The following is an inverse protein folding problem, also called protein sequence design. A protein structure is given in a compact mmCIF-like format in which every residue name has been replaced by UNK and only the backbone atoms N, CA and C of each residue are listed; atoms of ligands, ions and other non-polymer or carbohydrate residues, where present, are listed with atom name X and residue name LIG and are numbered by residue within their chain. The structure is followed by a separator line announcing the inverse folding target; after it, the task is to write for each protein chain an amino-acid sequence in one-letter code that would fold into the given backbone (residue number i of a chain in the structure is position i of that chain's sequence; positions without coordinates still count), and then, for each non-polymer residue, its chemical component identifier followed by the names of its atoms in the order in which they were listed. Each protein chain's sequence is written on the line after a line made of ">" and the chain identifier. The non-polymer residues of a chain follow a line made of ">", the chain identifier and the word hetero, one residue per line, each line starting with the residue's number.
data_IF_749010632905
#
_entry.id   IF_749010632905
#
_cell.length_a   1.000
_cell.length_b   1.000
_cell.length_c   1.000
_cell.angle_alpha   90.00
_cell.angle_beta   90.00
_cell.angle_gamma   90.00
#
_symmetry.space_group_name_H-M   'P 1'
#
loop_
_entity.id
_entity.type
_entity.pdbx_description
1 polymer ?
#
# COMPACT_ATOMS: atom_id res chain seq x y z
N UNK A 1 49.36 28.52 -1.10
CA UNK A 1 48.31 27.16 -1.51
C UNK A 1 47.32 27.64 -1.60
N UNK A 2 46.35 27.75 -2.28
CA UNK A 2 44.79 27.96 -2.46
C UNK A 2 43.93 26.58 -2.23
N UNK A 3 43.71 26.44 -0.85
CA UNK A 3 42.87 25.68 -0.37
C UNK A 3 41.50 25.30 -1.56
N UNK A 4 40.87 24.68 -2.29
CA UNK A 4 40.43 24.21 -3.03
C UNK A 4 38.94 24.13 -2.37
N UNK A 5 37.95 24.97 -2.29
CA UNK A 5 36.73 25.13 -1.69
C UNK A 5 35.89 23.86 -2.11
N UNK A 6 35.63 22.82 -1.45
CA UNK A 6 34.60 21.78 -1.86
C UNK A 6 33.40 22.13 -2.30
N UNK A 7 33.33 22.12 -3.55
CA UNK A 7 31.81 21.91 -3.98
C UNK A 7 31.00 21.54 -3.41
N UNK A 8 29.75 21.96 -2.20
CA UNK A 8 29.05 21.11 -1.70
C UNK A 8 28.09 20.91 -3.34
N UNK A 9 28.08 19.62 -3.58
CA UNK A 9 27.00 19.53 -4.59
C UNK A 9 25.87 20.09 -4.12
N UNK A 10 25.22 20.83 -4.69
CA UNK A 10 23.67 21.38 -4.62
C UNK A 10 23.12 19.80 -4.93
N UNK A 11 22.83 18.97 -4.28
CA UNK A 11 21.60 17.72 -4.79
C UNK A 11 20.75 18.52 -5.29
N UNK A 12 20.80 18.62 -6.68
CA UNK A 12 19.67 18.81 -7.70
C UNK A 12 17.98 18.72 -7.47
N UNK A 13 17.55 19.90 -7.24
CA UNK A 13 16.24 19.38 -6.26
C UNK A 13 15.83 18.84 -7.07
N UNK A 14 15.67 18.21 -8.00
CA UNK A 14 14.91 17.22 -9.04
C UNK A 14 15.64 15.63 -8.06
N UNK A 15 16.40 15.66 -7.90
CA UNK A 15 17.64 14.39 -8.00
C UNK A 15 16.91 13.86 -6.20
N UNK A 16 16.67 15.14 -5.51
CA UNK A 16 16.03 14.82 -3.93
C UNK A 16 14.27 14.28 -4.73
N UNK A 17 13.87 14.90 -5.26
CA UNK A 17 11.97 14.62 -5.74
C UNK A 17 12.13 12.98 -6.30
N UNK A 18 13.15 12.69 -6.86
CA UNK A 18 13.22 11.67 -7.49
C UNK A 18 13.74 10.61 -6.48
N UNK A 19 14.79 10.48 -5.90
CA UNK A 19 14.77 9.83 -4.92
C UNK A 19 13.57 9.56 -3.25
N UNK A 20 12.94 10.71 -3.32
CA UNK A 20 11.49 10.72 -2.22
C UNK A 20 10.75 9.79 -2.93
N UNK A 21 10.00 10.08 -3.92
CA UNK A 21 9.28 9.24 -4.83
C UNK A 21 9.78 7.92 -5.24
N UNK A 22 10.73 7.89 -5.02
CA UNK A 22 10.93 6.44 -5.14
C UNK A 22 10.67 5.62 -3.74
N UNK A 23 11.69 6.14 -2.71
CA UNK A 23 11.26 5.75 -1.35
C UNK A 23 9.93 5.96 -0.96
N UNK A 24 9.09 6.46 -1.25
CA UNK A 24 7.66 6.64 -0.63
C UNK A 24 7.18 5.10 -2.38
N UNK A 25 7.48 5.13 -2.99
CA UNK A 25 6.71 3.54 -3.66
C UNK A 25 7.37 2.32 -2.88
N UNK A 26 8.55 2.52 -2.43
CA UNK A 26 9.49 1.10 -1.80
C UNK A 26 8.23 0.84 -0.74
N UNK A 27 8.02 2.05 0.31
CA UNK A 27 7.80 2.06 1.45
C UNK A 27 5.61 1.40 1.35
N UNK A 28 5.25 1.72 0.05
CA UNK A 28 3.70 0.97 0.47
C UNK A 28 3.60 0.11 -0.40
N UNK A 29 4.61 -0.45 -1.18
CA UNK A 29 4.76 -2.17 -1.66
C UNK A 29 5.33 -2.73 -0.36
N UNK A 30 6.16 -2.25 0.19
CA UNK A 30 6.48 -3.11 1.87
C UNK A 30 5.50 -3.27 2.75
N UNK A 31 4.51 -1.98 3.02
CA UNK A 31 3.09 -1.96 3.43
C UNK A 31 2.24 -2.88 2.99
N UNK A 32 2.23 -2.77 1.69
CA UNK A 32 1.26 -4.16 1.05
C UNK A 32 1.82 -5.65 1.18
N UNK A 33 2.90 -5.89 1.43
CA UNK A 33 3.45 -7.16 1.70
C UNK A 33 3.09 -7.48 3.30
N UNK A 34 3.50 -6.43 3.96
CA UNK A 34 2.97 -6.61 5.36
C UNK A 34 1.65 -7.20 5.64
N UNK A 35 0.77 -6.32 4.96
CA UNK A 35 -0.48 -6.52 5.10
C UNK A 35 -1.12 -7.67 4.50
N UNK A 36 -0.42 -8.47 3.67
CA UNK A 36 -0.98 -10.05 3.33
C UNK A 36 -0.45 -10.73 4.00
N UNK A 37 1.08 -10.81 4.64
CA UNK A 37 1.35 -11.34 5.78
C UNK A 37 -0.11 -11.44 6.95
N UNK A 38 -0.17 -10.50 7.44
CA UNK A 38 -1.33 -10.18 8.17
C UNK A 38 -2.32 -10.89 7.86
N UNK A 39 -2.98 -10.74 6.71
CA UNK A 39 -4.11 -11.33 5.96
C UNK A 39 -3.94 -13.07 5.59
N UNK A 40 -2.56 -13.65 5.86
CA UNK A 40 -2.59 -14.88 5.85
C UNK A 40 -2.49 -15.52 7.40
N UNK A 41 -2.07 -14.82 8.02
CA UNK A 41 -1.74 -14.78 9.54
C UNK A 41 -3.14 -15.06 9.86
N UNK A 42 -3.60 -14.03 9.91
CA UNK A 42 -5.28 -13.95 10.40
C UNK A 42 -6.58 -14.19 9.97
N UNK A 43 -6.20 -15.49 8.72
CA UNK A 43 -6.71 -16.13 7.56
C UNK A 43 -6.82 -17.22 8.33
N UNK A 44 -5.55 -17.79 8.91
CA UNK A 44 -5.04 -19.31 8.87
C UNK A 44 -5.92 -18.67 10.86
N UNK A 45 -5.61 -18.13 11.70
CA UNK A 45 -5.94 -17.69 12.98
C UNK A 45 -7.81 -18.09 12.77
N UNK A 46 -8.20 -17.44 11.86
CA UNK A 46 -9.97 -17.88 12.04
C UNK A 46 -10.51 -19.06 11.64
N UNK A 47 -9.85 -19.83 10.63
CA UNK A 47 -10.02 -21.05 10.47
C UNK A 47 -9.76 -21.91 11.92
N UNK A 48 -8.61 -21.88 11.94
CA UNK A 48 -7.87 -22.88 13.62
C UNK A 48 -8.74 -22.09 14.97
N UNK A 49 -9.44 -21.19 14.75
CA UNK A 49 -10.48 -20.50 15.81
C UNK A 49 -12.19 -21.87 15.45
N UNK A 50 -12.34 -21.78 14.13
CA UNK A 50 -13.55 -22.01 13.90
C UNK A 50 -13.25 -23.93 13.83
N UNK A 51 -12.37 -24.54 13.57
CA UNK A 51 -12.24 -25.69 13.87
C UNK A 51 -11.28 -26.64 14.88
N UNK A 52 -10.86 -25.88 14.93
CA UNK A 52 -9.94 -26.31 17.03
C UNK A 52 -10.99 -25.91 18.01
N UNK A 53 -11.06 -24.60 17.97
CA UNK A 53 -12.03 -24.06 19.44
C UNK A 53 -13.42 -24.69 19.27
N UNK A 54 -14.09 -24.16 18.23
CA UNK A 54 -15.49 -24.74 18.09
C UNK A 54 -16.01 -23.02 18.24
N UNK A 55 -15.09 -22.03 17.60
CA UNK A 55 -15.81 -20.33 18.06
C UNK A 55 -16.50 -20.42 16.79
N UNK A 56 -17.74 -20.62 16.80
CA UNK A 56 -18.69 -20.26 16.12
C UNK A 56 -19.15 -21.23 14.91
N UNK A 57 -19.25 -22.35 15.63
CA UNK A 57 -19.20 -23.56 14.70
C UNK A 57 -20.92 -23.45 13.95
N UNK A 58 -21.80 -23.45 15.20
CA UNK A 58 -23.13 -22.86 15.09
C UNK A 58 -23.37 -21.75 14.36
N UNK A 59 -22.12 -20.97 14.23
CA UNK A 59 -23.05 -19.72 12.68
C UNK A 59 -22.69 -20.45 11.55
N UNK A 60 -23.78 -20.35 10.71
CA UNK A 60 -23.67 -20.68 9.53
C UNK A 60 -24.43 -20.01 8.37
N UNK A 61 -24.12 -19.57 7.51
CA UNK A 61 -24.56 -18.56 6.57
C UNK A 61 -24.99 -19.43 5.25
N UNK A 62 -25.98 -19.53 4.61
CA UNK A 62 -25.91 -20.30 3.76
C UNK A 62 -25.03 -21.68 3.83
N UNK A 63 -25.17 -22.35 4.81
CA UNK A 63 -24.70 -23.71 5.07
C UNK A 63 -23.05 -23.96 4.85
N UNK A 64 -22.46 -23.11 4.93
CA UNK A 64 -21.26 -22.23 4.88
C UNK A 64 -20.68 -21.78 6.50
N UNK A 65 -19.72 -22.25 6.92
CA UNK A 65 -19.17 -21.41 7.58
C UNK A 65 -19.25 -20.17 7.71
N UNK A 66 -19.08 -19.39 8.77
CA UNK A 66 -19.24 -17.71 9.53
C UNK A 66 -17.17 -17.34 9.16
N UNK A 67 -16.40 -17.98 8.87
CA UNK A 67 -15.17 -17.93 8.91
C UNK A 67 -14.71 -17.42 7.90
N UNK A 68 -15.12 -18.38 6.85
CA UNK A 68 -15.53 -18.45 5.26
C UNK A 68 -15.29 -17.04 4.41
N UNK A 69 -16.69 -16.02 4.96
CA UNK A 69 -17.47 -14.85 4.86
C UNK A 69 -16.72 -13.65 5.48
N UNK A 70 -16.18 -14.41 7.02
CA UNK A 70 -14.64 -13.06 7.53
C UNK A 70 -13.78 -12.72 6.50
N UNK A 71 -12.96 -14.21 6.05
CA UNK A 71 -12.19 -13.84 5.27
C UNK A 71 -12.35 -13.17 3.95
N UNK A 72 -13.57 -13.80 3.02
CA UNK A 72 -13.72 -13.21 1.75
C UNK A 72 -14.10 -11.62 2.20
N UNK A 73 -14.68 -10.91 2.64
CA UNK A 73 -14.78 -9.59 3.69
C UNK A 73 -13.10 -9.46 4.01
N UNK A 74 -12.49 -9.48 4.36
CA UNK A 74 -10.99 -9.50 4.69
C UNK A 74 -10.60 -9.09 3.30
N UNK A 75 -10.66 -10.50 2.13
CA UNK A 75 -9.73 -10.17 1.33
C UNK A 75 -10.09 -8.99 0.01
N UNK A 76 -11.61 -8.58 0.51
CA UNK A 76 -11.97 -7.70 -0.79
C UNK A 76 -11.31 -6.39 -0.24
N UNK A 77 -11.10 -6.46 1.38
CA UNK A 77 -10.41 -5.20 1.56
C UNK A 77 -9.08 -5.37 1.42
N UNK A 78 -8.20 -6.38 1.44
CA UNK A 78 -7.16 -6.69 0.88
C UNK A 78 -6.88 -6.19 -0.85
N UNK A 79 -7.47 -6.45 -1.18
CA UNK A 79 -8.03 -6.27 -2.64
C UNK A 79 -7.89 -4.72 -3.04
N UNK A 80 -8.69 -4.27 -2.59
CA UNK A 80 -9.09 -2.53 -2.72
C UNK A 80 -7.54 -2.05 -1.96
N UNK A 81 -6.63 -2.70 -0.91
CA UNK A 81 -5.61 -2.22 -0.84
C UNK A 81 -4.38 -2.60 -2.29
N UNK A 82 -4.28 -3.43 -2.50
CA UNK A 82 -3.38 -4.15 -3.66
C UNK A 82 -4.17 -2.75 -5.12
N UNK A 83 -5.22 -2.74 -4.77
CA UNK A 83 -5.49 -1.95 -6.38
C UNK A 83 -5.25 -0.61 -6.16
N UNK A 84 -5.51 -0.04 -4.97
CA UNK A 84 -4.79 1.28 -4.80
C UNK A 84 -3.58 1.40 -4.67
N UNK A 85 -2.63 0.22 -4.46
CA UNK A 85 -0.78 0.70 -4.59
C UNK A 85 -0.02 0.63 -5.75
N UNK A 86 -1.59 -0.36 -6.06
CA UNK A 86 -0.38 -1.00 -8.08
C UNK A 86 -1.17 0.13 -8.91
N UNK A 87 -2.75 0.05 -8.82
CA UNK A 87 -3.25 1.07 -10.00
C UNK A 87 -3.58 2.95 -9.85
N UNK A 88 -3.72 2.96 -8.80
CA UNK A 88 -4.07 4.53 -8.09
C UNK A 88 -3.47 5.06 -7.89
N UNK A 89 -2.05 4.56 -7.59
CA UNK A 89 -1.20 5.93 -7.09
C UNK A 89 0.04 5.72 -8.12
N UNK A 90 -0.09 4.60 -8.75
CA UNK A 90 1.33 4.49 -10.14
C UNK A 90 0.42 5.82 -11.42
N UNK A 91 -1.29 5.44 -11.58
CA UNK A 91 -1.95 6.60 -12.52
C UNK A 91 -1.78 8.19 -11.53
N UNK A 92 -2.31 8.46 -10.31
CA UNK A 92 -2.57 9.49 -9.99
C UNK A 92 -1.64 9.74 -8.44
N UNK A 93 -0.18 9.50 -8.89
CA UNK A 93 0.51 9.68 -8.23
C UNK A 93 1.42 11.48 -8.23
N UNK A 94 1.94 11.68 -7.53
CA UNK A 94 2.30 12.87 -7.21
C UNK A 94 2.69 13.71 -8.76
N UNK A 95 3.41 12.83 -9.40
CA UNK A 95 3.91 13.39 -10.90
C UNK A 95 2.35 13.83 -11.65
N UNK A 96 1.15 13.16 -11.36
CA UNK A 96 0.21 13.49 -12.11
C UNK A 96 -0.39 14.42 -11.89
N UNK A 97 -0.88 14.98 -10.41
CA UNK A 97 -1.13 16.02 -9.64
C UNK A 97 -0.36 17.20 -9.90
N UNK A 98 0.77 16.54 -9.77
CA UNK A 98 2.15 18.35 -10.61
C UNK A 98 1.76 18.80 -11.77
N UNK A 99 1.40 18.01 -12.64
CA UNK A 99 1.10 18.31 -14.16
C UNK A 99 -0.50 18.97 -13.95
N UNK A 100 -1.59 18.15 -13.25
CA UNK A 100 -2.58 19.27 -13.07
C UNK A 100 -2.02 20.56 -12.80
N UNK A 101 -1.48 20.43 -11.45
CA UNK A 101 -1.47 22.14 -11.12
C UNK A 101 -0.73 22.76 -12.10
N UNK A 102 0.25 22.41 -13.09
CA UNK A 102 0.89 23.19 -14.05
C UNK A 102 0.17 23.69 -15.03
N UNK A 103 -0.67 22.65 -15.54
CA UNK A 103 -1.99 22.91 -16.39
C UNK A 103 -3.14 23.91 -15.82
N UNK A 104 -3.31 24.01 -14.77
CA UNK A 104 -4.04 25.32 -14.12
C UNK A 104 -3.30 26.49 -13.65
N UNK A 105 -2.07 26.60 -13.38
CA UNK A 105 -1.14 28.00 -13.64
C UNK A 105 -1.04 28.26 -14.83
N UNK A 106 -0.92 27.55 -15.61
CA UNK A 106 -0.55 28.03 -17.48
C UNK A 106 -2.35 28.40 -18.15
N UNK A 107 -3.09 28.68 -16.93
CA UNK A 107 -4.25 28.82 -17.57
C UNK A 107 -4.73 30.57 -16.73
N UNK A 108 -4.42 30.63 -15.97
CA UNK A 108 -4.77 31.95 -15.31
C UNK A 108 -3.66 32.75 -16.22
#
# INVERSE_FOLDING_TARGET
>A
MFGKKKDIPQIDKQQLELIQNAQQRVKQKKRLYVHFVIFLIGSLFLILANTVLGIGENVKLFEIDWFVFAILAWLFLFLYHVFNVFVTHKFMGKDWEQKQLDMLVVKQ
#
